data_IF_294639685759
#
_entry.id   IF_294639685759
#
_cell.length_a   1.000
_cell.length_b   1.000
_cell.length_c   1.000
_cell.angle_alpha   90.00
_cell.angle_beta   90.00
_cell.angle_gamma   90.00
#
_symmetry.space_group_name_H-M   'P 1'
#
loop_
_entity.id
_entity.type
_entity.pdbx_description
1 polymer ?
#
# COMPACT_ATOMS: atom_id res chain seq x y z
N UNK A 1 -14.17 -19.60 -32.02
CA UNK A 1 -13.14 -19.39 -31.12
C UNK A 1 -13.61 -18.53 -30.02
N UNK A 2 -13.90 -19.24 -28.44
CA UNK A 2 -13.92 -18.79 -27.63
C UNK A 2 -13.10 -17.59 -27.23
N UNK A 3 -13.64 -16.25 -27.31
CA UNK A 3 -12.87 -15.22 -26.16
C UNK A 3 -12.25 -15.32 -25.34
N UNK A 4 -11.04 -15.00 -25.27
CA UNK A 4 -9.80 -14.90 -23.90
C UNK A 4 -10.36 -14.34 -23.26
N UNK A 5 -10.24 -15.36 -21.77
CA UNK A 5 -10.38 -14.32 -20.46
C UNK A 5 -9.69 -13.28 -20.66
N UNK A 6 -10.29 -11.99 -19.45
CA UNK A 6 -9.11 -11.00 -19.13
C UNK A 6 -8.05 -11.41 -18.44
N UNK A 7 -7.79 -12.17 -18.10
CA UNK A 7 -6.43 -13.09 -17.34
C UNK A 7 -5.94 -13.38 -17.89
N UNK A 8 -6.22 -13.88 -19.27
CA UNK A 8 -5.25 -14.59 -20.53
C UNK A 8 -4.60 -13.29 -21.51
N UNK A 9 -5.46 -12.67 -21.22
CA UNK A 9 -5.47 -11.54 -22.36
C UNK A 9 -3.63 -10.53 -21.15
N UNK A 10 -3.84 -10.45 -20.27
CA UNK A 10 -3.19 -9.74 -19.15
C UNK A 10 -2.11 -10.75 -19.31
N UNK A 11 -1.46 -12.08 -19.35
CA UNK A 11 -0.46 -12.98 -19.17
C UNK A 11 -0.11 -12.72 -20.97
N UNK A 12 -0.91 -12.48 -21.39
CA UNK A 12 -0.29 -12.49 -23.26
C UNK A 12 0.23 -10.90 -23.85
N UNK A 13 0.24 -9.84 -22.75
CA UNK A 13 0.21 -8.75 -23.08
C UNK A 13 1.72 -8.78 -22.93
N UNK A 14 2.50 -7.27 -23.98
CA UNK A 14 4.05 -7.23 -24.14
C UNK A 14 4.00 -5.64 -23.89
N UNK A 15 4.64 -5.76 -23.00
CA UNK A 15 4.21 -3.92 -22.49
C UNK A 15 5.60 -3.23 -23.23
N UNK A 16 5.18 -2.10 -23.88
CA UNK A 16 6.34 -1.43 -24.45
C UNK A 16 6.71 -0.01 -23.61
N UNK A 17 7.33 0.85 -23.89
CA UNK A 17 7.50 2.26 -23.47
C UNK A 17 6.35 2.84 -23.65
N UNK A 18 6.10 3.68 -22.62
CA UNK A 18 5.00 4.31 -22.61
C UNK A 18 4.73 5.29 -23.95
N UNK A 19 3.98 6.04 -24.55
CA UNK A 19 3.48 6.49 -25.77
C UNK A 19 4.25 7.73 -25.19
N UNK A 20 4.76 8.73 -26.59
CA UNK A 20 5.29 9.93 -26.21
C UNK A 20 4.43 11.06 -26.03
N UNK A 21 3.53 10.93 -27.01
CA UNK A 21 2.34 12.17 -27.07
C UNK A 21 1.58 12.07 -25.54
N UNK A 22 1.11 10.50 -25.34
CA UNK A 22 0.07 10.31 -24.15
C UNK A 22 1.41 11.12 -23.07
N UNK A 23 2.24 10.60 -22.73
CA UNK A 23 3.24 10.99 -21.68
C UNK A 23 3.75 12.48 -21.51
N UNK A 24 3.74 13.13 -22.83
CA UNK A 24 3.75 14.29 -22.34
C UNK A 24 2.58 15.31 -21.76
N UNK A 25 1.31 14.74 -22.48
CA UNK A 25 0.15 15.31 -22.11
C UNK A 25 0.08 15.22 -19.98
N UNK A 26 0.20 13.81 -20.38
CA UNK A 26 0.05 13.22 -18.68
C UNK A 26 0.87 14.21 -17.85
N UNK A 27 1.74 14.59 -18.59
CA UNK A 27 2.98 15.50 -17.58
C UNK A 27 2.67 17.21 -17.73
N UNK A 28 1.86 17.56 -18.19
CA UNK A 28 1.35 18.63 -18.31
C UNK A 28 0.02 18.66 -16.97
N UNK A 29 -0.37 17.86 -17.63
CA UNK A 29 -1.61 17.25 -16.09
C UNK A 29 -0.85 17.32 -14.90
N UNK A 30 -0.10 16.73 -14.34
CA UNK A 30 0.93 16.36 -13.22
C UNK A 30 1.20 17.38 -12.81
N UNK A 31 1.78 18.51 -14.25
CA UNK A 31 2.41 19.77 -13.42
C UNK A 31 1.59 20.69 -12.79
N UNK A 32 0.15 20.30 -13.75
CA UNK A 32 -0.59 21.70 -13.03
C UNK A 32 -1.14 21.02 -11.82
N UNK A 33 -0.98 19.75 -11.05
CA UNK A 33 -1.63 19.38 -10.41
C UNK A 33 -0.68 19.29 -9.01
N UNK A 34 0.61 18.91 -9.40
CA UNK A 34 2.09 19.55 -8.07
C UNK A 34 2.17 21.04 -8.07
N UNK A 35 1.68 22.06 -8.59
CA UNK A 35 1.98 23.53 -8.47
C UNK A 35 0.14 23.64 -7.49
N UNK A 36 -0.97 22.95 -7.55
CA UNK A 36 -1.73 23.03 -6.51
C UNK A 36 -1.27 22.17 -5.00
N UNK A 37 -0.60 21.61 -6.05
CA UNK A 37 -0.18 21.10 -3.90
C UNK A 37 0.82 21.64 -3.77
N UNK A 38 1.69 22.60 -4.25
CA UNK A 38 2.78 23.15 -3.67
C UNK A 38 3.90 22.12 -3.46
N UNK A 39 3.97 21.10 -4.56
CA UNK A 39 5.02 20.16 -4.59
C UNK A 39 6.27 20.89 -4.92
N UNK A 40 7.45 20.56 -3.57
CA UNK A 40 8.93 21.11 -3.84
C UNK A 40 9.86 19.64 -4.10
N UNK A 41 10.32 19.64 -5.25
CA UNK A 41 11.43 18.86 -5.79
C UNK A 41 12.66 19.32 -5.36
N UNK A 42 13.66 18.15 -4.75
CA UNK A 42 15.16 18.54 -4.21
C UNK A 42 15.65 16.95 -5.24
N UNK A 43 16.57 17.45 -6.14
CA UNK A 43 17.22 16.66 -6.75
C UNK A 43 18.94 16.57 -6.48
N UNK A 44 19.23 15.61 -5.36
CA UNK A 44 20.88 15.46 -5.49
C UNK A 44 21.20 14.60 -6.98
N UNK A 45 20.37 13.54 -7.22
CA UNK A 45 20.68 13.33 -8.42
C UNK A 45 19.44 13.19 -9.45
N UNK A 46 19.83 13.57 -10.51
CA UNK A 46 18.49 13.74 -11.62
C UNK A 46 18.40 12.45 -12.63
N UNK A 47 17.61 11.34 -12.38
CA UNK A 47 17.45 10.32 -13.19
C UNK A 47 17.32 10.48 -14.83
N UNK A 48 16.44 11.59 -15.07
CA UNK A 48 16.15 12.63 -16.45
C UNK A 48 17.50 12.56 -17.16
N UNK A 49 18.77 12.76 -17.12
CA UNK A 49 19.55 12.88 -17.41
C UNK A 49 20.86 11.48 -17.92
N UNK A 50 20.35 10.43 -17.50
CA UNK A 50 20.22 8.85 -17.18
C UNK A 50 19.95 8.33 -18.68
N UNK A 51 21.12 8.10 -19.68
CA UNK A 51 20.93 7.83 -21.06
C UNK A 51 20.29 6.33 -21.24
N UNK A 52 20.46 5.53 -20.30
CA UNK A 52 20.48 3.95 -19.92
C UNK A 52 19.39 3.77 -19.54
N UNK A 53 18.61 2.28 -19.24
CA UNK A 53 17.68 1.90 -18.64
C UNK A 53 18.21 2.13 -16.82
N UNK A 54 16.83 2.37 -16.35
CA UNK A 54 17.07 2.48 -14.97
C UNK A 54 15.78 1.89 -14.01
N UNK A 55 15.89 1.60 -12.56
CA UNK A 55 14.99 1.57 -12.37
C UNK A 55 14.74 2.60 -10.88
N UNK A 56 13.17 3.36 -10.89
CA UNK A 56 12.69 4.12 -9.67
C UNK A 56 12.50 3.53 -8.84
N UNK A 57 13.05 3.39 -7.51
CA UNK A 57 12.02 2.88 -6.69
C UNK A 57 11.55 3.97 -5.37
N UNK A 58 10.58 4.07 -5.19
CA UNK A 58 10.01 5.22 -4.32
C UNK A 58 9.23 4.40 -3.37
N UNK A 59 9.11 5.08 -2.02
CA UNK A 59 8.11 4.57 -0.95
C UNK A 59 6.83 5.15 -1.24
N UNK A 60 5.67 4.66 -0.89
CA UNK A 60 4.49 4.30 -1.34
C UNK A 60 3.23 5.09 -0.65
N UNK A 61 3.72 6.48 -0.72
CA UNK A 61 2.99 7.18 0.57
C UNK A 61 1.22 7.20 0.15
N UNK A 62 0.82 7.28 -1.29
CA UNK A 62 -0.49 7.30 -1.46
C UNK A 62 -0.76 6.60 -3.01
N UNK A 63 -1.51 6.32 -3.21
CA UNK A 63 -2.64 6.07 -4.47
C UNK A 63 -1.93 6.55 -6.06
N UNK A 64 -1.46 7.78 -5.42
CA UNK A 64 -1.69 9.02 -6.22
C UNK A 64 -0.04 9.32 -6.75
N UNK A 65 1.08 8.33 -6.23
CA UNK A 65 2.94 8.78 -6.04
C UNK A 65 2.97 8.79 -7.48
N UNK A 66 2.52 8.05 -8.54
CA UNK A 66 3.00 8.31 -10.14
C UNK A 66 2.94 9.65 -10.38
N UNK A 67 2.06 10.97 -9.90
CA UNK A 67 1.79 12.04 -9.92
C UNK A 67 3.47 12.66 -9.39
N UNK A 68 4.13 12.36 -8.26
CA UNK A 68 5.55 12.96 -8.13
C UNK A 68 6.32 12.29 -8.80
N UNK A 69 6.11 10.72 -8.96
CA UNK A 69 7.72 9.98 -9.78
C UNK A 69 7.89 10.18 -11.27
N UNK A 70 6.62 10.15 -11.74
CA UNK A 70 6.83 10.68 -13.28
C UNK A 70 7.81 11.64 -13.50
N UNK A 71 7.72 13.26 -12.88
CA UNK A 71 7.70 14.32 -13.25
C UNK A 71 9.52 14.19 -12.85
N UNK A 72 9.58 13.35 -11.79
CA UNK A 72 10.95 13.28 -10.73
C UNK A 72 11.91 12.63 -11.89
N UNK A 73 11.86 11.89 -13.06
CA UNK A 73 12.22 11.08 -14.02
C UNK A 73 12.50 11.86 -15.69
N UNK A 74 11.47 13.13 -15.91
CA UNK A 74 11.55 14.00 -16.96
C UNK A 74 12.81 14.24 -17.55
N UNK A 75 12.90 13.68 -19.09
CA UNK A 75 11.96 13.37 -19.88
C UNK A 75 11.82 11.61 -20.00
N UNK A 76 12.64 11.07 -19.40
CA UNK A 76 12.55 9.45 -19.73
C UNK A 76 11.09 9.30 -18.91
N UNK A 77 10.71 8.01 -19.81
CA UNK A 77 9.07 7.78 -19.48
C UNK A 77 8.83 6.59 -18.60
N UNK A 78 8.30 6.76 -17.52
CA UNK A 78 8.00 5.23 -16.82
C UNK A 78 7.15 4.17 -17.29
N UNK A 79 7.61 2.68 -16.95
CA UNK A 79 6.55 1.52 -16.56
C UNK A 79 6.82 1.51 -15.20
N UNK A 80 4.93 1.42 -15.18
CA UNK A 80 4.71 1.69 -13.61
C UNK A 80 4.54 0.00 -13.64
N UNK A 81 4.62 -0.82 -11.94
CA UNK A 81 4.00 -2.01 -11.38
C UNK A 81 2.91 -1.71 -10.64
N UNK A 82 1.41 -1.65 -11.01
CA UNK A 82 0.75 -1.89 -9.99
C UNK A 82 -0.13 -3.49 -9.96
N UNK A 83 -1.12 -3.23 -8.69
CA UNK A 83 -1.83 -4.63 -8.79
C UNK A 83 -2.73 -4.79 -9.66
N UNK A 84 -2.80 -6.32 -9.96
CA UNK A 84 -3.25 -7.44 -11.16
C UNK A 84 -4.94 -6.66 -11.12
N UNK A 85 -5.54 -6.62 -10.03
CA UNK A 85 -6.65 -6.35 -9.49
C UNK A 85 -7.52 -4.78 -10.30
N UNK A 86 -6.40 -4.02 -10.27
CA UNK A 86 -6.54 -2.81 -10.61
C UNK A 86 -6.57 -2.67 -12.49
N UNK A 87 -6.50 -3.91 -13.01
CA UNK A 87 -6.44 -4.49 -14.68
C UNK A 87 -8.36 -4.24 -14.74
N UNK A 88 -9.03 -4.39 -14.01
CA UNK A 88 -10.54 -5.19 -13.96
C UNK A 88 -11.36 -3.93 -13.80
N UNK A 89 -11.07 -3.26 -13.28
CA UNK A 89 -11.44 -1.95 -12.83
C UNK A 89 -11.71 -0.54 -13.91
N UNK A 90 -13.31 -0.23 -14.54
CA UNK A 90 -13.22 0.71 -15.27
C UNK A 90 -13.33 2.33 -15.09
N UNK A 91 -12.76 2.99 -15.38
CA UNK A 91 -12.29 3.40 -16.19
C UNK A 91 -10.70 3.19 -16.47
N UNK A 92 -10.25 2.44 -15.08
CA UNK A 92 -8.55 2.62 -14.85
C UNK A 92 -7.81 1.70 -15.23
N UNK A 93 -8.40 0.20 -15.28
CA UNK A 93 -8.04 -0.52 -16.40
C UNK A 93 -7.87 -0.26 -17.68
N UNK A 94 -8.55 0.36 -18.35
CA UNK A 94 -8.64 0.96 -19.59
C UNK A 94 -6.77 1.95 -19.66
N UNK A 95 -6.91 2.83 -19.05
CA UNK A 95 -5.58 3.85 -18.97
C UNK A 95 -4.47 3.02 -18.27
N UNK A 96 -4.42 1.98 -17.95
CA UNK A 96 -3.52 1.21 -17.11
C UNK A 96 -2.57 0.91 -18.03
N UNK A 97 -3.39 0.54 -19.01
CA UNK A 97 -3.36 -0.54 -20.60
C UNK A 97 -2.66 0.36 -21.51
N UNK A 98 -3.34 1.49 -21.51
CA UNK A 98 -2.62 2.83 -22.53
C UNK A 98 -1.12 2.96 -21.79
N UNK A 99 -1.20 3.32 -20.74
CA UNK A 99 0.35 3.55 -19.82
C UNK A 99 0.90 2.75 -20.00
N UNK A 100 1.03 1.64 -20.53
CA UNK A 100 1.80 0.14 -20.76
C UNK A 100 2.48 -0.09 -19.24
N UNK A 101 1.28 -0.03 -17.89
CA UNK A 101 1.83 -0.55 -16.63
C UNK A 101 1.70 -2.04 -16.71
N UNK A 102 2.59 -2.86 -15.69
CA UNK A 102 3.01 -3.93 -16.03
C UNK A 102 2.00 -4.33 -14.76
N UNK A 103 1.05 -5.53 -14.68
CA UNK A 103 0.18 -6.10 -13.64
C UNK A 103 1.05 -6.94 -12.99
N UNK A 104 1.33 -6.76 -11.60
CA UNK A 104 1.54 -7.70 -10.35
C UNK A 104 0.54 -8.24 -9.54
N UNK A 105 0.27 -9.57 -9.04
CA UNK A 105 0.03 -10.30 -8.07
C UNK A 105 0.84 -9.90 -6.83
N UNK A 106 0.01 -9.18 -5.67
CA UNK A 106 0.57 -8.29 -4.65
C UNK A 106 0.48 -9.62 -3.36
N UNK A 107 1.98 -9.62 -2.74
CA UNK A 107 2.10 -10.24 -1.49
C UNK A 107 2.40 -12.04 -2.09
N UNK A 108 2.40 -12.27 -3.16
CA UNK A 108 2.71 -13.56 -3.94
C UNK A 108 3.66 -13.30 -4.93
N UNK A 109 4.22 -14.54 -4.99
CA UNK A 109 5.32 -14.95 -6.24
C UNK A 109 4.59 -14.62 -7.27
N UNK A 110 5.37 -13.80 -8.47
CA UNK A 110 4.94 -13.23 -9.65
C UNK A 110 5.68 -13.56 -11.03
N UNK A 111 5.73 -14.53 -11.45
CA UNK A 111 7.17 -14.88 -12.32
C UNK A 111 7.01 -14.18 -13.60
N UNK A 112 5.72 -13.80 -13.98
CA UNK A 112 4.92 -13.43 -15.62
C UNK A 112 5.51 -11.47 -15.15
N UNK A 113 5.46 -10.98 -13.76
CA UNK A 113 5.62 -9.31 -13.32
C UNK A 113 7.06 -9.30 -13.45
N UNK A 114 8.39 -10.05 -13.14
CA UNK A 114 9.36 -10.13 -12.91
C UNK A 114 9.73 -10.38 -14.61
N UNK A 115 9.31 -11.05 -15.15
CA UNK A 115 9.99 -11.21 -16.73
C UNK A 115 9.46 -10.06 -17.43
N UNK A 116 8.13 -9.17 -17.24
CA UNK A 116 8.21 -8.09 -17.46
C UNK A 116 8.52 -7.13 -17.43
N UNK A 117 9.27 -6.77 -16.08
CA UNK A 117 10.23 -6.02 -15.53
C UNK A 117 11.60 -5.96 -16.63
N UNK A 118 11.79 -6.95 -16.43
CA UNK A 118 13.04 -7.63 -17.46
C UNK A 118 13.01 -7.08 -18.41
N UNK A 119 12.37 -7.39 -19.52
CA UNK A 119 11.55 -7.19 -20.85
C UNK A 119 11.83 -5.74 -20.66
N UNK A 120 11.10 -4.90 -20.20
CA UNK A 120 11.46 -3.82 -20.28
C UNK A 120 12.80 -2.65 -20.01
N UNK A 121 13.19 -3.30 -19.38
CA UNK A 121 14.72 -3.11 -18.85
C UNK A 121 15.56 -3.30 -20.45
N UNK A 122 15.79 -4.68 -20.67
CA UNK A 122 15.92 -5.14 -21.63
C UNK A 122 16.46 -4.67 -23.12
N UNK A 123 14.86 -3.48 -23.14
CA UNK A 123 14.68 -3.08 -23.98
C UNK A 123 15.06 -1.35 -24.30
N UNK A 124 15.74 -1.04 -23.24
CA UNK A 124 16.08 0.53 -22.69
C UNK A 124 15.46 0.78 -21.97
N UNK A 125 14.45 0.53 -21.49
CA UNK A 125 13.04 1.24 -21.10
C UNK A 125 13.11 0.96 -19.56
N UNK A 126 12.92 2.23 -18.72
CA UNK A 126 12.55 2.86 -17.28
C UNK A 126 11.42 2.05 -16.53
N UNK A 127 11.96 1.59 -14.98
CA UNK A 127 10.60 1.12 -14.55
C UNK A 127 10.28 2.00 -12.78
N UNK A 128 9.11 2.02 -12.73
CA UNK A 128 8.85 2.23 -11.46
C UNK A 128 8.28 1.57 -10.15
N UNK A 129 9.01 1.53 -9.17
CA UNK A 129 8.57 0.22 -8.39
C UNK A 129 8.42 0.78 -7.29
N UNK A 130 7.28 0.63 -6.55
CA UNK A 130 6.75 1.01 -5.26
C UNK A 130 7.56 -0.58 -4.60
N UNK A 131 8.38 -0.65 -3.50
CA UNK A 131 8.98 -1.78 -3.31
C UNK A 131 8.24 -2.35 -1.70
N UNK A 132 7.18 -1.76 -1.47
CA UNK A 132 6.21 -2.24 -0.33
C UNK A 132 5.02 -2.85 -0.67
N UNK A 133 4.66 -3.05 -1.72
CA UNK A 133 3.95 -4.00 -2.41
C UNK A 133 2.43 -3.10 -2.13
N UNK A 134 1.98 -2.27 -1.52
CA UNK A 134 0.78 -1.65 -1.02
C UNK A 134 0.91 0.09 -0.63
N UNK A 135 0.05 1.01 -0.61
CA UNK A 135 0.60 2.30 -0.68
C UNK A 135 -0.26 2.15 1.15
N UNK A 136 0.81 2.64 1.74
CA UNK A 136 0.47 2.89 3.26
C UNK A 136 -0.48 3.44 3.66
N UNK A 137 -0.98 2.79 4.58
CA UNK A 137 -2.37 2.09 5.77
C UNK A 137 -2.32 3.69 6.29
N UNK A 138 -1.47 3.78 7.31
CA UNK A 138 -1.35 4.42 8.19
C UNK A 138 -0.73 5.73 7.87
N UNK A 139 0.23 5.88 7.08
CA UNK A 139 1.64 7.57 6.83
C UNK A 139 2.71 7.14 6.90
N UNK A 140 2.92 5.67 7.64
CA UNK A 140 4.33 5.13 7.64
C UNK A 140 4.47 4.18 6.98
N UNK A 141 5.95 4.14 6.37
CA UNK A 141 6.15 3.37 5.18
C UNK A 141 6.17 1.90 5.60
N UNK A 142 5.99 1.31 4.98
CA UNK A 142 6.19 -0.53 5.16
C UNK A 142 7.57 -0.88 4.96
N UNK A 143 7.74 -2.33 5.30
CA UNK A 143 9.01 -2.76 5.03
C UNK A 143 8.96 -3.52 3.39
N UNK A 144 10.45 -2.92 2.62
CA UNK A 144 10.01 -3.68 1.31
C UNK A 144 10.32 -4.99 1.36
N UNK A 145 9.16 -5.57 0.11
CA UNK A 145 8.92 -6.96 0.07
C UNK A 145 10.42 -7.85 -0.43
N UNK A 146 10.57 -9.10 0.12
CA UNK A 146 11.50 -9.72 0.17
C UNK A 146 11.45 -10.09 -1.37
N UNK A 147 12.64 -10.16 -1.57
CA UNK A 147 13.64 -10.61 -3.31
C UNK A 147 13.36 -9.53 -4.06
N UNK A 148 13.06 -7.95 -3.73
CA UNK A 148 13.49 -7.01 -4.48
C UNK A 148 14.91 -6.89 -4.98
N UNK A 149 15.50 -7.09 -3.72
CA UNK A 149 17.07 -6.89 -3.45
C UNK A 149 17.90 -7.73 -4.77
N UNK A 150 17.14 -9.53 -5.14
CA UNK A 150 17.64 -9.90 -6.19
C UNK A 150 17.23 -9.78 -7.05
N UNK A 151 15.81 -9.10 -7.27
CA UNK A 151 15.61 -8.36 -8.67
C UNK A 151 16.54 -7.40 -9.20
N UNK A 152 16.96 -6.26 -8.16
CA UNK A 152 17.65 -5.28 -8.60
C UNK A 152 19.10 -5.36 -9.02
N UNK A 153 19.61 -6.89 -8.15
CA UNK A 153 20.87 -7.26 -8.60
C UNK A 153 20.85 -7.92 -10.14
N UNK A 154 19.87 -8.72 -10.47
CA UNK A 154 19.37 -9.01 -11.59
C UNK A 154 19.37 -8.13 -13.34
N UNK A 155 18.78 -7.13 -12.69
CA UNK A 155 18.48 -6.15 -13.51
C UNK A 155 19.69 -5.45 -14.30
N UNK A 156 20.87 -5.00 -13.43
CA UNK A 156 21.93 -4.67 -13.17
C UNK A 156 22.32 -2.80 -13.93
N UNK A 157 21.22 -2.19 -13.50
CA UNK A 157 21.24 -1.08 -14.01
C UNK A 157 21.55 -0.14 -12.83
N UNK A 158 21.20 1.38 -13.53
CA UNK A 158 21.24 2.39 -12.16
C UNK A 158 20.15 2.02 -11.22
N UNK A 159 19.97 2.21 -9.81
CA UNK A 159 18.68 2.34 -9.35
C UNK A 159 18.43 3.93 -8.88
N UNK A 160 17.97 4.68 -8.95
CA UNK A 160 17.14 5.94 -8.34
C UNK A 160 15.79 6.08 -7.45
N UNK A 161 15.92 6.46 -6.76
CA UNK A 161 14.89 6.74 -5.65
C UNK A 161 14.36 8.11 -5.63
N UNK A 162 12.77 8.16 -5.62
CA UNK A 162 11.99 9.05 -4.90
C UNK A 162 11.84 8.63 -3.30
N UNK A 163 11.65 9.91 -2.34
CA UNK A 163 11.66 9.89 -1.27
C UNK A 163 9.69 10.98 -0.83
N UNK A 164 9.17 11.05 -1.04
CA UNK A 164 7.59 11.08 -1.24
C UNK A 164 7.07 11.54 0.62
N UNK A 165 7.03 13.19 0.79
CA UNK A 165 6.23 13.39 2.38
C UNK A 165 5.28 14.16 2.00
N UNK A 166 4.25 14.18 2.99
CA UNK A 166 3.00 14.73 2.92
C UNK A 166 1.63 14.02 1.75
N UNK A 167 2.69 13.10 1.24
CA UNK A 167 1.57 12.42 -0.14
C UNK A 167 0.54 11.51 0.56
N UNK A 168 0.86 10.97 1.82
CA UNK A 168 -0.36 10.48 2.63
C UNK A 168 -1.40 11.56 3.28
N UNK A 169 -0.83 12.25 3.79
CA UNK A 169 -1.59 13.48 3.93
C UNK A 169 -2.69 14.01 3.26
N UNK A 170 -2.16 14.67 2.16
CA UNK A 170 -3.10 14.40 0.91
C UNK A 170 -4.00 13.79 0.45
N UNK A 171 -3.39 12.22 0.50
CA UNK A 171 -4.29 11.57 -0.27
C UNK A 171 -4.44 9.64 0.80
N UNK A 172 -5.12 10.42 2.36
CA UNK A 172 -5.25 9.19 2.89
C UNK A 172 -5.95 7.93 2.73
N UNK A 173 -5.48 7.02 2.95
CA UNK A 173 -6.03 5.41 2.94
C UNK A 173 -7.78 5.33 3.51
N UNK A 174 -8.22 5.67 4.40
CA UNK A 174 -9.14 5.94 5.51
C UNK A 174 -9.52 6.54 4.36
N UNK A 175 -9.83 8.11 4.08
CA UNK A 175 -10.31 8.52 3.13
C UNK A 175 -10.25 8.89 2.13
N UNK A 176 -10.60 9.00 1.19
CA UNK A 176 -10.71 9.43 -0.55
C UNK A 176 -10.74 10.63 -0.63
N UNK A 177 -11.27 11.31 0.35
CA UNK A 177 -11.37 12.62 -0.09
C UNK A 177 -9.54 13.21 -0.37
N UNK A 178 -9.65 14.00 -1.06
CA UNK A 178 -8.47 14.84 -1.12
C UNK A 178 -8.02 16.26 -0.31
N UNK A 179 -6.54 16.00 0.44
CA UNK A 179 -6.61 17.09 1.67
C UNK A 179 -5.60 17.71 0.59
N UNK A 180 -5.72 19.02 0.22
CA UNK A 180 -4.50 19.84 -0.48
C UNK A 180 -3.41 20.44 0.51
N UNK A 181 -2.43 19.98 0.23
CA UNK A 181 -1.22 20.04 1.19
C UNK A 181 0.03 20.28 0.34
N UNK A 182 1.32 20.64 0.89
CA UNK A 182 2.20 20.99 0.73
C UNK A 182 2.80 19.73 0.47
N UNK A 183 3.79 19.11 -0.53
CA UNK A 183 4.43 17.89 -0.56
C UNK A 183 5.58 17.89 -0.94
N UNK A 184 6.65 17.17 -0.16
CA UNK A 184 7.87 17.34 -0.89
C UNK A 184 8.51 16.09 -1.16
N UNK A 185 9.22 16.06 -2.43
CA UNK A 185 10.00 14.92 -3.14
C UNK A 185 11.64 15.00 -3.07
N UNK A 186 12.10 14.12 -2.66
CA UNK A 186 13.78 13.89 -2.73
C UNK A 186 13.67 13.19 -3.60
N UNK A 187 15.06 13.28 -5.07
CA UNK A 187 15.12 12.54 -5.51
C UNK A 187 16.85 12.36 -5.49
N UNK A 188 17.67 11.17 -5.23
CA UNK A 188 18.61 11.00 -5.54
C UNK A 188 18.81 9.67 -6.16
N UNK A 189 20.02 8.98 -6.12
CA UNK A 189 20.63 7.73 -6.95
C UNK A 189 20.77 7.07 -5.37
N UNK A 190 20.52 5.62 -5.88
CA UNK A 190 20.52 4.57 -4.51
C UNK A 190 21.70 3.56 -4.90
N UNK A 191 21.60 2.54 -6.30
CA UNK A 191 22.82 2.30 -6.06
C UNK A 191 23.38 2.18 -7.86
N UNK A 192 24.49 1.84 -8.01
CA UNK A 192 25.12 1.95 -9.30
C UNK A 192 24.66 0.18 -9.76
N UNK A 193 25.39 -0.06 -10.89
CA UNK A 193 25.46 -1.61 -11.25
C UNK A 193 26.34 -1.72 -10.43
N UNK A 194 27.48 -1.76 -10.09
CA UNK A 194 28.82 -1.42 -9.22
C UNK A 194 28.52 -2.15 -8.03
N UNK A 195 27.68 -1.27 -7.39
CA UNK A 195 27.24 -1.32 -6.04
C UNK A 195 25.96 -2.54 -5.57
N UNK A 196 25.36 -2.67 -6.61
CA UNK A 196 24.47 -4.29 -6.68
C UNK A 196 25.25 -5.43 -6.84
N UNK A 197 26.15 -5.20 -7.61
CA UNK A 197 27.38 -6.36 -7.60
C UNK A 197 27.83 -6.98 -6.35
N UNK A 198 28.44 -6.05 -5.29
CA UNK A 198 29.27 -5.54 -4.43
C UNK A 198 28.27 -6.31 -3.13
N UNK A 199 27.34 -5.87 -3.33
CA UNK A 199 26.35 -5.84 -1.74
C UNK A 199 25.17 -7.31 -2.04
N UNK A 200 25.32 -7.80 -0.97
CA UNK A 200 24.11 -9.01 -0.75
C UNK A 200 22.85 -8.69 -0.75
N UNK A 201 21.93 -9.82 -0.96
CA UNK A 201 20.11 -8.77 -1.25
C UNK A 201 19.76 -8.02 -0.53
N UNK A 202 20.15 -8.93 1.01
CA UNK A 202 19.50 -8.47 2.27
C UNK A 202 20.39 -6.43 2.56
N UNK A 203 21.67 -6.35 2.38
CA UNK A 203 22.52 -5.46 2.36
C UNK A 203 21.71 -3.99 1.68
N UNK A 204 20.90 -4.68 0.09
CA UNK A 204 20.19 -3.92 -0.22
C UNK A 204 18.92 -3.92 0.02
N UNK A 205 18.29 -4.66 0.66
CA UNK A 205 16.68 -4.20 1.16
C UNK A 205 16.86 -3.73 2.30
N UNK A 206 17.61 -3.86 3.30
CA UNK A 206 17.99 -3.05 4.45
C UNK A 206 18.36 -1.69 3.71
N UNK A 207 19.05 -1.26 3.02
CA UNK A 207 19.52 0.22 2.30
C UNK A 207 18.30 0.42 1.95
N UNK A 208 17.28 -0.01 0.98
CA UNK A 208 16.23 0.21 0.82
C UNK A 208 15.28 0.78 1.53
N UNK A 209 14.73 0.22 2.71
CA UNK A 209 14.28 0.25 3.78
C UNK A 209 14.82 1.74 4.45
N UNK A 210 15.76 1.53 4.94
CA UNK A 210 16.81 2.66 5.61
C UNK A 210 16.31 4.21 4.66
N UNK A 211 16.54 4.10 3.91
CA UNK A 211 16.38 5.36 2.38
C UNK A 211 14.76 5.68 2.15
N UNK A 212 14.09 4.83 2.19
CA UNK A 212 12.61 5.16 1.88
C UNK A 212 11.40 4.96 3.57
N UNK A 213 12.25 4.75 4.42
CA UNK A 213 11.59 5.00 5.79
C UNK A 213 10.94 6.46 6.10
N UNK A 214 10.13 6.64 6.03
CA UNK A 214 9.32 7.68 6.17
C UNK A 214 7.67 7.56 7.08
N UNK A 215 7.54 8.56 7.63
CA UNK A 215 6.15 8.73 8.34
C UNK A 215 5.93 10.41 8.55
N UNK A 216 4.64 9.96 7.74
CA UNK A 216 3.77 11.50 7.07
C UNK A 216 3.61 12.42 8.42
N UNK A 217 2.81 11.66 9.38
CA UNK A 217 2.49 12.66 10.77
C UNK A 217 3.61 12.98 11.38
N UNK A 218 5.00 12.38 11.48
CA UNK A 218 6.56 12.83 12.66
C UNK A 218 6.98 13.85 11.61
N UNK A 219 7.04 13.35 10.26
CA UNK A 219 7.63 14.64 9.20
C UNK A 219 6.95 15.95 9.26
N UNK A 220 5.36 15.67 9.10
CA UNK A 220 4.38 17.20 9.16
C UNK A 220 4.73 17.83 10.87
N UNK A 221 4.67 16.85 11.64
CA UNK A 221 5.10 17.18 13.27
C UNK A 221 6.53 18.55 13.40
N UNK A 222 7.40 18.42 12.52
CA UNK A 222 8.40 19.14 11.98
C UNK A 222 8.17 20.46 10.70
N UNK A 223 7.55 19.73 10.57
CA UNK A 223 7.13 20.51 8.42
C UNK A 223 5.80 21.89 9.06
N UNK A 224 4.67 21.68 9.66
CA UNK A 224 3.72 22.20 10.35
C UNK A 224 2.88 22.86 9.10
N UNK A 225 2.98 21.81 7.63
CA UNK A 225 2.04 22.18 6.45
C UNK A 225 0.44 21.51 7.35
N UNK A 226 -0.27 23.01 6.77
CA UNK A 226 -1.92 22.29 7.11
C UNK A 226 -2.01 21.77 5.53
N UNK A 227 -3.13 20.31 6.08
CA UNK A 227 -4.04 19.64 4.32
C UNK A 227 -4.98 20.03 4.69
N UNK A 228 -5.97 19.84 3.69
CA UNK A 228 -7.33 20.53 3.49
C UNK A 228 -7.49 22.02 4.25
N UNK A 229 -8.78 22.06 4.34
CA UNK A 229 -9.51 23.50 5.07
C UNK A 229 -9.51 23.24 6.80
N UNK A 230 -9.03 22.28 6.89
CA UNK A 230 -8.90 21.85 8.78
C UNK A 230 -10.25 21.52 9.28
N UNK A 231 -11.75 21.18 8.37
CA UNK A 231 -12.30 20.54 8.62
C UNK A 231 -12.61 19.15 8.60
N UNK A 232 -13.60 18.60 9.20
CA UNK A 232 -13.38 16.89 8.46
C UNK A 232 -12.18 16.11 9.10
N UNK A 233 -11.15 16.35 9.67
CA UNK A 233 -10.24 15.70 9.70
C UNK A 233 -9.91 14.15 10.27
N UNK A 234 -11.25 13.86 11.29
CA UNK A 234 -10.85 12.98 11.82
C UNK A 234 -12.19 12.05 10.80
N UNK A 235 -12.41 12.30 9.68
CA UNK A 235 -13.27 11.57 8.92
C UNK A 235 -13.25 10.21 8.38
N UNK A 236 -13.94 9.10 8.91
CA UNK A 236 -13.08 7.60 8.68
C UNK A 236 -12.19 7.18 9.43
N UNK A 237 -11.53 8.12 9.99
CA UNK A 237 -10.18 7.62 11.19
C UNK A 237 -10.59 6.37 12.46
N UNK A 238 -12.07 6.37 12.47
CA UNK A 238 -12.24 5.11 13.53
C UNK A 238 -11.97 4.21 12.13
N UNK A 239 -12.06 3.85 10.95
CA UNK A 239 -11.97 2.73 10.49
C UNK A 239 -10.29 2.17 10.56
N UNK A 240 -9.34 3.21 10.78
CA UNK A 240 -7.99 2.86 11.20
C UNK A 240 -7.14 2.61 12.43
N UNK A 241 -8.18 3.94 13.13
CA UNK A 241 -8.41 3.34 14.84
C UNK A 241 -9.55 2.91 15.38
N UNK A 242 -9.50 1.78 15.50
CA UNK A 242 -10.24 0.93 15.99
C UNK A 242 -10.12 0.45 17.28
N UNK A 243 -9.14 0.47 18.13
CA UNK A 243 -8.90 0.70 19.66
C UNK A 243 -8.66 1.56 20.29
N UNK A 244 -9.71 1.99 21.08
CA UNK A 244 -9.37 3.05 22.08
C UNK A 244 -8.12 2.90 22.83
N UNK A 245 -7.59 3.97 23.21
CA UNK A 245 -5.86 4.11 24.00
C UNK A 245 -5.78 3.67 25.13
N UNK A 246 -7.37 4.51 25.74
CA UNK A 246 -7.38 4.25 27.22
C UNK A 246 -8.19 3.73 27.70
N UNK A 247 -9.06 2.66 27.06
CA UNK A 247 -9.76 1.89 27.82
C UNK A 247 -9.80 0.27 26.75
N UNK A 248 -8.79 0.05 25.99
CA UNK A 248 -8.73 -0.83 25.02
C UNK A 248 -10.05 -0.95 24.22
N UNK A 249 -10.94 -0.77 24.48
CA UNK A 249 -12.15 -0.94 23.82
C UNK A 249 -12.12 -0.96 22.36
N UNK A 250 -13.17 -2.32 21.41
CA UNK A 250 -12.45 -2.51 19.93
C UNK A 250 -13.52 -1.87 19.38
N UNK A 251 -13.62 -0.86 18.20
CA UNK A 251 -14.88 -0.76 17.52
C UNK A 251 -15.78 -0.30 18.11
N UNK A 252 -15.27 0.97 19.10
CA UNK A 252 -16.01 1.66 19.78
C UNK A 252 -15.71 3.29 19.70
N UNK A 253 -14.71 3.93 18.67
CA UNK A 253 -14.55 5.05 18.22
C UNK A 253 -15.50 5.67 17.43
N UNK A 254 -15.85 6.79 17.29
CA UNK A 254 -16.62 7.90 16.25
C UNK A 254 -16.10 9.02 16.57
N UNK A 255 -15.91 9.39 15.01
CA UNK A 255 -15.62 10.54 14.30
C UNK A 255 -16.72 11.58 14.01
N UNK A 256 -16.54 13.09 14.28
CA UNK A 256 -17.84 13.90 14.10
C UNK A 256 -16.85 14.56 14.04
N UNK A 257 -17.00 15.83 12.54
CA UNK A 257 -15.47 16.72 11.88
C UNK A 257 -14.18 16.53 12.35
N UNK A 258 -13.73 17.11 13.56
CA UNK A 258 -12.36 17.03 14.47
C UNK A 258 -12.28 16.91 15.14
N UNK A 259 -13.33 16.04 15.81
CA UNK A 259 -13.11 15.03 17.07
C UNK A 259 -13.57 13.34 16.80
N UNK A 260 -12.78 12.64 17.29
CA UNK A 260 -13.11 11.63 18.00
C UNK A 260 -13.09 11.30 19.15
N UNK A 261 -14.24 10.58 19.50
CA UNK A 261 -14.39 9.90 20.71
C UNK A 261 -14.82 8.45 21.26
N UNK A 262 -14.74 7.69 22.38
CA UNK A 262 -14.90 6.36 22.22
C UNK A 262 -16.22 6.46 23.45
N UNK A 263 -17.23 5.62 22.49
CA UNK A 263 -18.77 5.53 22.91
C UNK A 263 -18.55 4.63 24.37
N UNK A 264 -17.42 4.05 24.61
CA UNK A 264 -17.58 2.95 25.96
C UNK A 264 -17.02 3.84 27.26
N UNK A 265 -15.83 4.83 26.76
CA UNK A 265 -15.50 5.37 28.06
C UNK A 265 -15.45 6.84 27.82
N UNK A 266 -15.53 7.58 27.09
CA UNK A 266 -15.71 9.33 26.98
C UNK A 266 -14.56 9.25 26.40
N UNK A 267 -13.41 8.78 26.04
CA UNK A 267 -12.10 9.17 25.78
C UNK A 267 -12.05 9.69 24.24
N UNK A 268 -11.66 11.39 24.44
CA UNK A 268 -12.17 12.30 23.68
C UNK A 268 -10.64 12.84 22.98
N UNK A 269 -10.49 13.07 21.74
CA UNK A 269 -9.22 13.68 20.85
C UNK A 269 -9.72 14.81 19.92
N UNK A 270 -9.01 15.50 19.25
CA UNK A 270 -9.27 16.65 18.33
C UNK A 270 -8.16 16.62 17.23
N UNK A 271 -7.94 16.42 16.25
CA UNK A 271 -7.20 16.32 15.13
C UNK A 271 -7.05 18.05 14.37
N UNK A 272 -6.39 18.48 14.31
CA UNK A 272 -5.85 20.10 13.94
C UNK A 272 -5.33 19.69 12.05
N UNK A 273 -5.30 20.65 11.68
CA UNK A 273 -5.10 21.18 10.19
C UNK A 273 -3.91 20.30 9.86
N UNK A 274 -2.79 20.43 10.73
CA UNK A 274 -1.55 19.92 10.47
C UNK A 274 -1.70 18.37 10.98
N UNK A 275 -3.06 17.53 11.10
CA UNK A 275 -2.87 16.02 11.04
C UNK A 275 -2.03 15.80 12.95
N UNK A 276 -1.81 16.74 13.44
CA UNK A 276 -1.32 16.68 15.28
C UNK A 276 -2.77 16.20 15.87
N UNK A 277 -2.89 15.03 16.67
CA UNK A 277 -3.72 15.03 17.98
C UNK A 277 -3.60 15.03 18.76
N UNK A 278 -4.48 15.66 19.69
CA UNK A 278 -4.39 16.14 21.16
C UNK A 278 -5.59 15.63 21.71
N UNK A 279 -5.29 15.36 23.62
CA UNK A 279 -6.30 14.83 24.52
C UNK A 279 -7.23 15.94 24.42
N UNK A 280 -8.77 15.86 24.28
CA UNK A 280 -9.68 16.62 25.30
C UNK A 280 -10.47 16.45 26.24
N UNK A 281 -10.64 17.16 27.16
CA UNK A 281 -10.30 17.34 28.72
C UNK A 281 -9.01 16.43 29.67
N UNK A 282 -9.32 16.34 30.53
CA UNK A 282 -8.24 16.37 31.78
C UNK A 282 -7.78 14.78 31.93
N UNK A 283 -9.43 13.69 31.79
CA UNK A 283 -9.49 12.50 31.84
C UNK A 283 -8.76 11.65 30.20
N UNK A 284 -9.10 12.72 29.59
CA UNK A 284 -8.78 12.09 27.70
C UNK A 284 -7.35 11.61 27.82
N UNK A 285 -7.10 10.71 26.71
CA UNK A 285 -5.41 10.47 26.81
C UNK A 285 -5.65 9.85 25.01
N UNK A 286 -4.59 10.36 24.34
CA UNK A 286 -4.29 9.90 23.24
C UNK A 286 -2.64 9.65 22.94
N UNK A 287 -2.12 8.97 22.19
CA UNK A 287 -0.62 9.22 21.57
C UNK A 287 -0.45 10.26 21.01
N UNK A 288 0.71 10.77 20.82
CA UNK A 288 1.39 11.90 20.43
C UNK A 288 1.36 11.63 18.50
N UNK A 289 1.37 10.97 18.01
CA UNK A 289 0.52 10.83 16.31
C UNK A 289 -0.36 9.28 15.98
N UNK A 290 -1.11 9.87 15.43
CA UNK A 290 -2.01 8.64 14.64
C UNK A 290 -0.71 7.41 14.19
N UNK A 291 -0.25 7.74 13.80
CA UNK A 291 1.08 6.31 13.72
C UNK A 291 1.36 5.63 15.08
N UNK A 292 1.67 6.50 16.34
CA UNK A 292 1.96 5.81 17.58
C UNK A 292 0.53 4.69 17.81
N UNK A 293 -0.57 5.26 17.36
CA UNK A 293 -1.74 5.01 18.11
C UNK A 293 -1.72 3.69 16.96
N UNK A 294 -1.78 3.58 15.74
CA UNK A 294 -1.51 2.68 15.38
C UNK A 294 -0.57 1.38 15.82
N UNK A 295 0.81 1.65 16.20
CA UNK A 295 1.36 0.21 16.99
C UNK A 295 1.09 0.27 18.06
N UNK A 296 0.44 0.89 18.92
CA UNK A 296 -0.24 0.38 20.16
C UNK A 296 -1.29 -0.88 19.53
N UNK A 297 -2.25 -0.27 18.40
CA UNK A 297 -3.09 -1.88 18.13
C UNK A 297 -2.02 -2.50 17.48
N UNK A 298 -0.97 -2.93 16.64
CA UNK A 298 -0.16 -3.90 16.22
C UNK A 298 0.24 -4.57 17.62
N UNK A 299 0.96 -4.02 18.70
CA UNK A 299 1.30 -4.26 19.99
C UNK A 299 0.21 -5.19 20.72
N UNK A 300 -1.11 -4.39 20.33
CA UNK A 300 -1.80 -5.49 21.32
C UNK A 300 -2.45 -6.90 20.23
N UNK A 301 -2.62 -6.68 18.89
CA UNK A 301 -2.40 -7.99 17.91
C UNK A 301 -1.47 -8.76 18.16
N UNK A 302 0.07 -8.79 18.46
CA UNK A 302 1.03 -9.58 18.95
C UNK A 302 0.94 -10.11 20.04
N UNK A 303 0.02 -9.04 21.31
CA UNK A 303 -0.15 -10.05 22.19
C UNK A 303 -1.43 -10.72 22.50
N UNK A 304 -2.49 -10.57 21.60
CA UNK A 304 -3.62 -11.85 21.08
C UNK A 304 -2.80 -13.31 20.44
N UNK A 305 -2.10 -13.17 19.41
CA UNK A 305 -1.56 -13.87 18.77
C UNK A 305 -0.62 -14.51 19.75
N UNK A 306 -0.18 -14.25 20.29
CA UNK A 306 0.77 -15.34 21.50
C UNK A 306 0.04 -16.02 22.66
N UNK A 307 -1.25 -15.62 22.54
CA UNK A 307 -2.04 -16.42 23.75
C UNK A 307 -2.08 -18.10 23.42
N UNK A 308 -2.03 -18.64 24.13
CA UNK A 308 -2.46 -20.01 23.95
C UNK A 308 -3.81 -20.53 23.58
N UNK A 309 -3.99 -20.93 22.51
CA UNK A 309 -5.32 -21.25 21.48
C UNK A 309 -5.70 -20.14 20.69
N UNK A 310 -5.20 -19.30 20.15
CA UNK A 310 -5.20 -18.29 19.67
C UNK A 310 -6.23 -18.71 18.86
N UNK A 311 -7.39 -18.25 18.38
CA UNK A 311 -8.47 -18.36 16.89
C UNK A 311 -8.97 -16.67 17.23
N UNK A 312 -8.80 -16.23 15.57
CA UNK A 312 -9.87 -14.97 15.38
C UNK A 312 -10.71 -15.35 14.34
N UNK A 313 -12.05 -15.40 14.24
CA UNK A 313 -13.19 -16.05 13.54
C UNK A 313 -14.15 -14.52 13.34
N UNK A 314 -14.79 -14.65 11.89
CA UNK A 314 -15.42 -13.68 11.11
C UNK A 314 -16.37 -14.21 10.45
N UNK A 315 -17.35 -13.46 9.68
CA UNK A 315 -18.16 -13.76 8.43
C UNK A 315 -17.88 -12.69 8.08
N UNK A 316 -17.61 -13.49 6.51
CA UNK A 316 -16.82 -12.39 5.20
C UNK A 316 -18.24 -13.10 4.54
N UNK A 317 -18.01 -12.57 2.99
CA UNK A 317 -18.02 -12.72 1.89
C UNK A 317 -17.16 -12.63 1.27
N UNK A 318 -17.05 -13.97 -0.10
CA UNK A 318 -16.08 -13.41 -0.31
C UNK A 318 -16.20 -13.23 -2.33
N UNK A 319 -15.61 -12.41 -2.71
CA UNK A 319 -15.97 -11.66 -3.99
C UNK A 319 -14.34 -12.47 -4.85
N UNK A 320 -14.72 -12.53 -6.18
CA UNK A 320 -13.71 -12.65 -7.47
C UNK A 320 -13.76 -11.80 -8.01
N UNK A 321 -12.45 -11.99 -8.95
CA UNK A 321 -12.35 -11.00 -10.12
C UNK A 321 -13.39 -11.67 -11.34
N UNK A 322 -13.74 -10.75 -12.40
CA UNK A 322 -14.78 -11.33 -13.22
C UNK A 322 -13.87 -12.19 -14.52
N UNK A 323 -14.57 -13.02 -14.92
CA UNK A 323 -13.65 -13.46 -16.21
C UNK A 323 -13.51 -12.94 -17.16
N UNK A 324 -14.37 -12.01 -17.80
CA UNK A 324 -14.45 -10.69 -18.82
C UNK A 324 -15.08 -9.96 -18.05
N UNK A 325 -14.73 -8.94 -19.15
CA UNK A 325 -15.63 -7.69 -18.97
C UNK A 325 -14.77 -6.83 -17.80
N UNK A 326 -15.84 -5.78 -17.29
CA UNK A 326 -15.29 -4.78 -16.11
C UNK A 326 -15.75 -4.78 -14.93
N UNK A 327 -15.48 -4.15 -13.79
CA UNK A 327 -15.87 -3.57 -12.24
C UNK A 327 -16.57 -2.40 -12.49
N UNK A 328 -17.47 -1.75 -12.14
CA UNK A 328 -17.79 -0.41 -12.41
C UNK A 328 -18.25 -0.08 -10.90
N UNK A 329 -17.58 1.67 -10.69
CA UNK A 329 -17.81 1.87 -9.67
C UNK A 329 -16.98 1.53 -8.71
N UNK A 330 -17.17 1.49 -7.53
CA UNK A 330 -16.47 0.77 -5.71
C UNK A 330 -16.59 -0.27 -6.31
N UNK A 331 -16.77 -1.38 -7.00
CA UNK A 331 -16.78 -2.60 -7.15
C UNK A 331 -15.20 -3.29 -7.62
N UNK A 332 -14.66 -4.10 -6.74
CA UNK A 332 -13.39 -4.44 -6.83
C UNK A 332 -13.69 -5.39 -7.26
N UNK A 333 -14.59 -6.54 -7.04
CA UNK A 333 -15.08 -8.02 -7.61
C UNK A 333 -16.25 -8.03 -6.92
N UNK A 334 -16.65 -9.47 -6.95
CA UNK A 334 -18.03 -9.68 -7.68
C UNK A 334 -18.13 -11.08 -7.02
N UNK A 335 -18.98 -10.57 -5.72
CA UNK A 335 -19.36 -11.04 -4.16
C UNK A 335 -19.75 -12.59 -5.15
N UNK A 336 -19.65 -13.91 -4.80
CA UNK A 336 -20.09 -14.82 -5.00
C UNK A 336 -20.25 -16.22 -4.14
N UNK A 337 -19.44 -15.43 -3.42
CA UNK A 337 -19.72 -16.89 -1.81
C UNK A 337 -19.80 -16.05 -0.19
N UNK A 338 -19.60 -16.75 0.92
CA UNK A 338 -20.02 -16.71 2.09
C UNK A 338 -20.04 -17.57 2.96
N UNK A 339 -19.55 -17.22 4.19
CA UNK A 339 -18.93 -18.30 4.80
C UNK A 339 -17.89 -17.54 6.26
N UNK A 340 -17.73 -18.35 7.05
CA UNK A 340 -16.82 -18.05 8.08
C UNK A 340 -14.97 -18.19 7.79
N UNK A 341 -14.54 -17.17 8.13
CA UNK A 341 -13.36 -17.05 8.00
C UNK A 341 -12.43 -17.21 9.56
N UNK A 342 -11.23 -17.55 9.83
CA UNK A 342 -10.72 -17.99 10.67
C UNK A 342 -9.33 -17.82 10.87
N UNK A 343 -8.60 -16.97 11.92
CA UNK A 343 -7.25 -16.83 11.24
C UNK A 343 -6.90 -18.30 13.05
N UNK A 344 -5.75 -18.95 12.69
CA UNK A 344 -5.13 -19.66 14.17
C UNK A 344 -3.53 -19.73 13.70
N UNK A 345 -2.90 -20.30 14.74
CA UNK A 345 -1.65 -20.74 14.56
C UNK A 345 -1.73 -21.50 13.35
N UNK A 346 -2.38 -22.11 12.97
CA UNK A 346 -1.53 -22.79 11.65
C UNK A 346 -1.97 -21.79 10.37
N UNK A 347 -2.67 -21.51 10.30
CA UNK A 347 -3.21 -20.09 8.86
C UNK A 347 -4.28 -19.59 9.01
N UNK A 348 -4.71 -18.91 7.70
CA UNK A 348 -6.45 -19.08 7.19
C UNK A 348 -6.82 -19.94 6.71
N UNK A 349 -7.63 -20.43 7.67
CA UNK A 349 -9.12 -21.49 6.88
C UNK A 349 -10.09 -20.41 6.44
N UNK A 350 -10.57 -21.04 5.52
CA UNK A 350 -12.24 -20.54 5.41
C UNK A 350 -13.19 -21.69 4.95
N UNK A 351 -14.33 -21.53 5.64
CA UNK A 351 -15.28 -22.59 5.06
C UNK A 351 -16.70 -21.89 5.27
N UNK A 352 -17.39 -22.15 3.85
CA UNK A 352 -18.39 -21.64 3.33
C UNK A 352 -18.83 -22.09 1.75
N UNK A 353 -19.32 -21.33 1.07
CA UNK A 353 -19.48 -21.38 0.00
C UNK A 353 -18.98 -20.65 -0.89
N UNK A 354 -18.74 -21.23 -2.76
CA UNK A 354 -18.47 -20.33 -3.77
C UNK A 354 -19.33 -20.54 -4.69
N UNK A 355 -20.11 -19.54 -5.51
CA UNK A 355 -21.14 -19.98 -6.54
C UNK A 355 -21.57 -20.65 -6.09
N UNK A 356 -22.55 -21.30 -4.91
CA UNK A 356 -23.44 -21.49 -4.29
C UNK A 356 -23.13 -23.20 -4.12
N UNK A 357 -21.82 -23.38 -4.31
CA UNK A 357 -20.88 -24.87 -4.44
C UNK A 357 -20.19 -24.47 -2.93
N UNK A 358 -20.56 -25.70 -1.99
CA UNK A 358 -19.59 -25.94 -0.53
C UNK A 358 -18.36 -25.63 -1.39
N UNK A 359 -17.63 -24.50 -0.22
CA UNK A 359 -15.87 -24.40 -0.68
C UNK A 359 -15.15 -24.24 0.66
N UNK A 360 -14.07 -24.36 0.96
CA UNK A 360 -12.96 -24.20 1.69
C UNK A 360 -11.29 -24.06 1.20
N UNK A 361 -10.89 -23.38 2.13
CA UNK A 361 -9.39 -23.38 1.83
C UNK A 361 -9.00 -23.43 3.33
N UNK A 362 -7.57 -23.52 3.15
CA UNK A 362 -6.25 -22.85 4.11
C UNK A 362 -5.01 -22.68 3.74
N UNK A 363 -4.47 -21.68 4.15
CA UNK A 363 -3.43 -20.69 3.68
C UNK A 363 -3.06 -21.12 4.97
N UNK A 364 -1.46 -21.65 4.89
CA UNK A 364 -0.07 -21.69 5.98
C UNK A 364 0.13 -20.49 6.28
N UNK A 365 0.37 -20.40 7.92
CA UNK A 365 0.99 -18.85 8.25
C UNK A 365 2.59 -18.35 7.19
N UNK A 366 2.93 -19.49 6.84
CA UNK A 366 4.12 -18.68 6.28
C UNK A 366 4.28 -18.68 4.63
N UNK A 367 2.93 -18.48 4.18
CA UNK A 367 2.83 -18.39 2.94
C UNK A 367 1.52 -17.04 3.12
N UNK A 368 1.17 -16.29 4.13
CA UNK A 368 0.43 -15.73 4.01
C UNK A 368 1.22 -14.15 4.91
N UNK A 369 2.12 -13.47 4.19
CA UNK A 369 3.15 -12.46 5.35
C UNK A 369 1.84 -11.59 5.79
N UNK A 370 1.05 -11.09 4.74
CA UNK A 370 0.24 -9.40 4.77
C UNK A 370 -1.23 -10.09 3.53
N UNK A 371 -2.38 -8.86 3.98
CA UNK A 371 -3.39 -9.26 3.16
C UNK A 371 -2.77 -8.08 1.82
N UNK A 372 -3.39 -7.96 0.95
CA UNK A 372 -3.31 -6.78 -0.29
C UNK A 372 -4.94 -6.10 0.50
N UNK A 373 -4.98 -5.27 0.70
CA UNK A 373 -6.23 -3.92 0.99
C UNK A 373 -6.20 -3.01 -0.34
N UNK A 374 -7.88 -2.77 -0.38
CA UNK A 374 -8.56 -1.97 -1.22
C UNK A 374 -8.30 -0.46 -0.63
N UNK A 375 -8.69 0.49 -1.85
CA UNK A 375 -8.46 1.69 -1.76
C UNK A 375 -8.78 2.16 -0.08
N UNK A 376 -9.80 2.20 -0.02
CA UNK A 376 -10.36 2.96 1.33
C UNK A 376 -10.26 1.87 2.26
N UNK A 377 -9.68 0.84 2.64
CA UNK A 377 -9.49 0.04 4.15
C UNK A 377 -10.99 -0.73 4.31
N UNK A 378 -11.75 -0.62 2.94
CA UNK A 378 -12.90 -1.45 3.55
C UNK A 378 -12.99 -2.94 3.42
N UNK A 379 -12.03 -3.71 2.77
CA UNK A 379 -11.95 -5.20 1.87
C UNK A 379 -10.45 -5.20 1.84
N UNK A 380 -10.18 -6.74 2.04
CA UNK A 380 -8.82 -6.94 1.99
C UNK A 380 -8.85 -7.97 0.99
N UNK A 381 -7.42 -8.49 0.70
CA UNK A 381 -7.35 -9.76 -0.47
C UNK A 381 -6.10 -10.71 -0.35
N UNK A 382 -6.33 -11.69 -1.19
CA UNK A 382 -5.11 -12.48 -1.32
C UNK A 382 -5.19 -13.36 -1.88
N UNK A 383 -4.21 -14.05 -3.01
CA UNK A 383 -4.40 -14.94 -3.96
C UNK A 383 -4.17 -16.33 -3.78
N UNK A 384 -5.17 -17.12 -3.99
CA UNK A 384 -5.44 -18.60 -3.92
C UNK A 384 -4.98 -19.31 -4.78
N UNK A 385 -4.24 -20.23 -5.56
CA UNK A 385 -3.19 -20.38 -6.50
C UNK A 385 -3.71 -19.99 -7.65
N UNK A 386 -3.18 -18.64 -7.26
CA UNK A 386 -3.18 -17.52 -8.52
C UNK A 386 -4.02 -16.81 -8.70
N UNK A 387 -5.64 -17.12 -8.28
CA UNK A 387 -6.42 -16.96 -8.49
C UNK A 387 -6.96 -15.54 -7.14
N UNK A 388 -7.13 -14.67 -7.94
CA UNK A 388 -7.86 -13.60 -6.49
C UNK A 388 -9.02 -13.73 -5.94
N UNK A 389 -8.92 -13.88 -4.85
CA UNK A 389 -10.10 -13.84 -3.50
C UNK A 389 -9.84 -12.21 -2.80
N UNK A 390 -11.31 -12.12 -2.45
CA UNK A 390 -11.37 -10.57 -1.98
C UNK A 390 -12.91 -10.62 -0.73
N UNK A 391 -12.20 -10.39 0.57
CA UNK A 391 -13.06 -10.27 1.61
C UNK A 391 -13.67 -9.58 2.11
N UNK A 392 -15.02 -9.31 2.23
CA UNK A 392 -15.73 -8.60 2.76
C UNK A 392 -16.44 -8.86 3.94
N UNK A 393 -15.20 -7.89 5.18
CA UNK A 393 -16.56 -8.60 6.55
C UNK A 393 -17.56 -7.94 6.83
N UNK A 394 -18.73 -8.51 7.42
CA UNK A 394 -19.70 -7.48 8.09
C UNK A 394 -19.15 -6.83 9.59
N UNK A 395 -18.27 -6.83 10.01
CA UNK A 395 -17.96 -6.03 10.82
C UNK A 395 -16.34 -5.11 10.34
N UNK A 396 -16.41 -4.15 10.98
CA UNK A 396 -15.16 -2.61 11.01
C UNK A 396 -14.09 -3.18 11.10
N UNK A 397 -13.58 -4.68 11.16
CA UNK A 397 -12.39 -5.19 11.41
C UNK A 397 -10.97 -5.39 10.57
N UNK A 398 -11.49 -4.83 9.11
CA UNK A 398 -10.77 -5.20 7.95
C UNK A 398 -8.94 -5.04 8.47
N UNK A 399 -8.73 -3.84 9.16
CA UNK A 399 -7.38 -3.60 9.62
C UNK A 399 -6.97 -4.48 10.89
N UNK A 400 -7.84 -4.62 11.68
CA UNK A 400 -7.43 -6.01 12.56
C UNK A 400 -6.99 -7.53 12.32
N UNK A 401 -7.63 -7.69 10.72
CA UNK A 401 -7.80 -8.26 10.23
C UNK A 401 -5.92 -9.00 9.66
N UNK A 402 -5.38 -7.60 9.25
CA UNK A 402 -4.38 -7.13 8.52
C UNK A 402 -3.18 -7.39 9.86
N UNK A 403 -3.62 -6.81 11.23
CA UNK A 403 -2.25 -6.34 11.92
C UNK A 403 -2.44 -8.05 12.90
N UNK A 404 -3.61 -8.85 12.74
CA UNK A 404 -3.27 -9.99 13.39
C UNK A 404 -2.62 -11.20 12.55
N UNK A 405 -2.80 -11.19 11.68
CA UNK A 405 -2.12 -11.71 10.20
C UNK A 405 -0.40 -11.62 9.83
N UNK A 406 -0.07 -10.10 9.90
CA UNK A 406 1.25 -10.09 10.47
C UNK A 406 1.64 -10.70 11.44
N UNK A 407 1.39 -10.04 12.27
CA UNK A 407 2.07 -10.39 14.11
C UNK A 407 1.88 -12.14 13.74
N UNK A 408 0.78 -12.86 13.61
CA UNK A 408 0.74 -14.30 13.51
C UNK A 408 2.11 -14.42 12.12
N UNK A 409 2.26 -14.09 11.07
CA UNK A 409 3.58 -14.45 10.21
C UNK A 409 4.85 -13.94 11.20
N UNK A 410 4.57 -12.86 12.10
CA UNK A 410 6.11 -12.12 12.92
C UNK A 410 6.08 -13.66 13.93
N UNK A 411 5.52 -13.93 14.69
CA UNK A 411 5.56 -15.04 15.54
C UNK A 411 5.74 -16.43 15.59
N UNK A 412 5.47 -16.49 14.13
CA UNK A 412 6.03 -18.15 13.69
C UNK A 412 7.04 -18.17 12.72
N UNK A 413 8.05 -16.88 13.08
CA UNK A 413 9.51 -16.67 12.36
C UNK A 413 9.42 -16.41 11.00
N UNK A 414 8.03 -15.59 10.60
CA UNK A 414 8.62 -15.04 9.04
C UNK A 414 9.30 -13.89 9.08
N UNK A 415 9.11 -13.26 7.68
CA UNK A 415 9.99 -12.24 7.22
C UNK A 415 10.60 -11.59 7.55
N UNK A 416 9.48 -10.57 8.63
CA UNK A 416 9.11 -9.42 9.19
C UNK A 416 9.81 -9.47 10.89
N UNK A 417 10.25 -10.64 10.97
CA UNK A 417 9.75 -10.99 12.10
C UNK A 417 10.69 -9.79 13.91
N UNK A 418 12.24 -9.73 13.02
CA UNK A 418 13.03 -8.46 13.21
C UNK A 418 12.68 -7.02 13.08
N UNK A 419 11.92 -6.69 11.87
CA UNK A 419 11.80 -5.54 11.42
C UNK A 419 10.84 -4.63 12.44
N UNK A 420 11.24 -3.63 12.46
CA UNK A 420 10.68 -2.97 13.51
C UNK A 420 9.19 -2.40 12.55
N UNK A 421 8.42 -1.86 13.77
CA UNK A 421 6.69 -0.98 13.04
C UNK A 421 7.60 0.07 12.28
N UNK A 422 8.74 0.55 13.17
CA UNK A 422 8.76 2.53 12.23
C UNK A 422 10.77 2.41 12.21
N UNK A 423 10.92 1.71 11.15
CA UNK A 423 12.10 2.71 10.70
C UNK A 423 12.77 4.17 10.88
N UNK A 424 13.95 4.19 12.21
CA UNK A 424 14.72 5.19 12.38
C UNK A 424 14.17 5.96 10.73
N UNK A 425 14.16 7.58 10.69
CA UNK A 425 14.65 8.18 9.95
C UNK A 425 15.89 8.84 9.45
N UNK A 426 16.53 8.64 8.66
CA UNK A 426 18.24 9.17 8.54
C UNK A 426 18.30 10.48 8.82
#
# INVERSE_FOLDING_TARGET
>A
MAKKTTARKLLERREKTPDFLLYAILRLVMRIMNAGLHTKFTFKAYPGKDKGPFVLVSNHASRNDFLFTAPACYPRRLNYVVGYNEFYRFPAGILLRIAQVIPKKNFVPDVHAIRSVARVIDRGGCICIMPEGMSSITGMAQPVMPGIGKLLKSLKVNVYYTKISGGYLTYTKHCLDARKGRCEVVVDKMFSPEDLAAMSEAEIEDTMNRLLAHDDYIWNSGAQQRFGKGEQMTKKLDTLLYMCPKCGSMYRMSCNGNIMHCTECGNTMEMDACGRIKAVGADSQCPEHVTDWTILERERAAADVRTPGFSYSGHVRIGLLPERGWLFGDNTSIICGDGTLTLDTSGLSYEGTLKDEPFNFHIPTENLPTFGMCTDISRFYTFLDGRFIEFYSDAADVLRWDHLTEEMHRFRGGRWQNTPYRHANP
#
